data_IF_810152243085
#
_entry.id   IF_810152243085
#
_cell.length_a   1.000
_cell.length_b   1.000
_cell.length_c   1.000
_cell.angle_alpha   90.00
_cell.angle_beta   90.00
_cell.angle_gamma   90.00
#
_symmetry.space_group_name_H-M   'P 1'
#
loop_
_entity.id
_entity.type
_entity.pdbx_description
1 polymer ?
#
# COMPACT_ATOMS: atom_id res chain seq x y z
N UNK A 1 6.35 26.49 9.48
CA UNK A 1 4.79 25.09 8.82
C UNK A 1 6.27 23.99 8.35
N UNK A 2 6.31 23.11 9.12
CA UNK A 2 7.46 22.30 8.29
C UNK A 2 6.83 21.86 7.08
N UNK A 3 7.95 21.06 6.03
CA UNK A 3 7.38 20.70 5.11
C UNK A 3 6.98 19.46 5.25
N UNK A 4 7.80 18.93 5.81
CA UNK A 4 6.98 17.28 6.74
C UNK A 4 5.39 17.51 6.99
N UNK A 5 4.85 18.30 7.66
CA UNK A 5 3.27 18.37 8.15
C UNK A 5 3.05 18.58 6.68
N UNK A 6 3.08 19.35 5.65
CA UNK A 6 2.61 19.66 4.60
C UNK A 6 2.64 18.06 3.45
N UNK A 7 3.21 17.44 3.81
CA UNK A 7 3.77 15.96 3.17
C UNK A 7 2.70 15.07 3.42
N UNK A 8 2.24 15.30 5.24
CA UNK A 8 1.42 14.43 5.60
C UNK A 8 2.58 13.05 6.18
N UNK A 9 3.39 13.05 6.34
CA UNK A 9 4.96 12.31 6.78
C UNK A 9 4.53 12.61 8.25
N UNK A 10 4.11 11.68 9.41
CA UNK A 10 3.63 11.26 10.36
C UNK A 10 5.27 11.81 11.35
N UNK A 11 5.49 12.76 11.69
CA UNK A 11 7.10 12.62 12.99
C UNK A 11 6.94 11.47 13.30
N UNK A 12 6.78 10.56 12.78
CA UNK A 12 7.65 9.19 14.10
C UNK A 12 8.39 9.83 15.09
N UNK A 13 7.89 9.82 16.28
CA UNK A 13 8.53 9.59 17.18
C UNK A 13 9.56 8.42 17.34
N UNK A 14 10.69 8.19 17.69
CA UNK A 14 11.48 7.14 17.73
C UNK A 14 11.30 6.25 18.82
N UNK A 15 10.96 7.63 19.85
CA UNK A 15 11.12 7.20 21.50
C UNK A 15 9.19 6.44 21.97
N UNK A 16 8.40 6.43 21.08
CA UNK A 16 7.51 5.79 21.00
C UNK A 16 7.75 4.20 21.50
N UNK A 17 7.14 4.11 22.54
CA UNK A 17 7.55 2.31 23.18
C UNK A 17 6.67 1.52 22.95
N UNK A 18 5.60 1.73 21.83
CA UNK A 18 5.00 0.89 21.64
C UNK A 18 5.19 -0.21 20.28
N UNK A 19 6.56 -0.49 20.67
CA UNK A 19 7.51 -1.52 19.41
C UNK A 19 7.02 -2.65 20.62
N UNK A 20 6.40 -2.99 21.44
CA UNK A 20 5.65 -3.98 22.49
C UNK A 20 5.80 -5.51 21.65
N UNK A 21 6.15 -6.62 21.94
CA UNK A 21 6.67 -7.94 21.06
C UNK A 21 5.42 -8.63 20.63
N UNK A 22 4.08 -7.85 20.95
CA UNK A 22 2.79 -7.97 20.17
C UNK A 22 2.73 -7.26 19.09
N UNK A 23 2.68 -6.13 19.23
CA UNK A 23 2.35 -5.17 17.50
C UNK A 23 4.03 -5.20 16.99
N UNK A 24 4.57 -5.84 17.30
CA UNK A 24 6.18 -6.73 16.04
C UNK A 24 5.61 -7.59 15.71
N UNK A 25 4.66 -8.75 16.07
CA UNK A 25 4.32 -9.66 15.65
C UNK A 25 2.88 -10.04 14.57
N UNK A 26 2.34 -9.30 15.27
CA UNK A 26 0.84 -8.97 14.95
C UNK A 26 0.46 -7.94 13.22
N UNK A 27 1.60 -6.60 13.51
CA UNK A 27 1.59 -6.00 12.30
C UNK A 27 1.98 -6.27 11.05
N UNK A 28 3.35 -6.85 10.68
CA UNK A 28 4.13 -7.01 9.67
C UNK A 28 3.35 -8.26 8.60
N UNK A 29 2.03 -9.27 9.54
CA UNK A 29 1.77 -10.26 8.75
C UNK A 29 0.15 -9.10 8.58
N UNK A 30 -0.58 -8.49 8.81
CA UNK A 30 -1.46 -7.79 8.95
C UNK A 30 -1.25 -6.85 7.16
N UNK A 31 -0.13 -5.93 7.51
CA UNK A 31 0.14 -5.23 6.67
C UNK A 31 0.55 -5.92 5.22
N UNK A 32 1.47 -7.14 5.47
CA UNK A 32 1.56 -8.20 4.39
C UNK A 32 0.46 -8.53 3.31
N UNK A 33 0.25 -9.51 4.04
CA UNK A 33 -1.07 -10.75 3.87
C UNK A 33 -2.42 -10.02 3.95
N UNK A 34 -2.77 -9.44 5.08
CA UNK A 34 -4.13 -9.15 5.42
C UNK A 34 -5.01 -8.27 4.73
N UNK A 35 -4.59 -7.04 4.95
CA UNK A 35 -4.47 -5.75 3.71
C UNK A 35 -4.62 -6.12 2.59
N UNK A 36 -3.74 -6.01 1.85
CA UNK A 36 -3.88 -6.25 0.48
C UNK A 36 -4.50 -7.55 -0.18
N UNK A 37 -5.06 -8.63 0.41
CA UNK A 37 -6.43 -9.42 -0.03
C UNK A 37 -7.53 -8.72 0.26
N UNK A 38 -8.16 -7.87 1.63
CA UNK A 38 -9.33 -7.43 1.90
C UNK A 38 -9.12 -5.92 1.10
N UNK A 39 -8.43 -5.65 0.34
CA UNK A 39 -8.24 -4.15 -0.66
C UNK A 39 -8.47 -4.76 -2.28
N UNK A 40 -8.00 -5.89 -2.47
CA UNK A 40 -8.19 -6.10 -3.77
C UNK A 40 -9.45 -6.40 -3.93
N UNK A 41 -9.74 -7.36 -2.98
CA UNK A 41 -11.84 -7.74 -2.40
C UNK A 41 -11.97 -6.97 -2.53
N UNK A 42 -12.15 -5.72 -1.78
CA UNK A 42 -13.29 -4.77 -1.88
C UNK A 42 -13.24 -3.98 -3.28
N UNK A 43 -11.56 -3.59 -3.25
CA UNK A 43 -11.60 -2.16 -5.06
C UNK A 43 -11.86 -2.73 -5.96
N UNK A 44 -11.94 -4.48 -6.15
CA UNK A 44 -11.71 -5.07 -7.54
C UNK A 44 -12.97 -5.84 -7.36
N UNK A 45 -12.99 -7.04 -6.56
CA UNK A 45 -14.11 -7.83 -6.31
C UNK A 45 -15.26 -6.93 -6.53
N UNK A 46 -15.30 -6.36 -5.33
CA UNK A 46 -16.97 -5.76 -4.78
C UNK A 46 -17.26 -4.54 -5.44
N UNK A 47 -16.19 -3.84 -5.62
CA UNK A 47 -16.65 -2.32 -6.78
C UNK A 47 -16.78 -2.35 -7.88
N UNK A 48 -15.46 -3.11 -8.85
CA UNK A 48 -15.65 -3.32 -9.97
C UNK A 48 -16.61 -3.70 -10.76
N UNK A 49 -16.77 -5.51 -9.84
CA UNK A 49 -17.57 -6.18 -10.50
C UNK A 49 -18.61 -6.01 -10.79
N UNK A 50 -19.45 -4.92 -9.84
CA UNK A 50 -20.81 -4.92 -9.89
C UNK A 50 -21.17 -3.78 -10.87
N UNK A 51 -20.09 -3.19 -10.82
CA UNK A 51 -20.30 -0.96 -11.50
C UNK A 51 -20.42 -1.42 -12.71
N UNK A 52 -19.18 -1.81 -13.63
CA UNK A 52 -19.53 -2.45 -14.52
C UNK A 52 -20.78 -3.15 -15.18
N UNK A 53 -21.52 -3.49 -14.61
CA UNK A 53 -22.26 -3.96 -15.06
C UNK A 53 -23.94 -2.84 -15.28
N UNK A 54 -23.30 -1.66 -14.85
CA UNK A 54 -24.34 -0.37 -14.71
C UNK A 54 -23.37 0.39 -15.43
N UNK A 55 -22.25 0.80 -15.47
CA UNK A 55 -21.66 1.55 -15.96
C UNK A 55 -20.42 0.77 -16.96
N UNK A 56 -20.26 1.67 -17.48
CA UNK A 56 -18.71 1.65 -18.73
C UNK A 56 -17.39 0.77 -17.52
N UNK A 57 -16.83 0.01 -18.52
CA UNK A 57 -15.78 -0.53 -18.03
C UNK A 57 -14.58 0.31 -17.43
N UNK A 58 -14.38 1.31 -18.47
CA UNK A 58 -12.90 2.25 -18.05
C UNK A 58 -13.69 3.38 -16.93
N UNK A 59 -14.42 3.93 -17.17
CA UNK A 59 -14.63 4.61 -15.56
C UNK A 59 -14.62 3.85 -14.24
N UNK A 60 -15.59 2.84 -14.35
CA UNK A 60 -15.72 1.80 -13.13
C UNK A 60 -14.06 1.94 -12.88
N UNK A 61 -12.55 1.35 -13.43
CA UNK A 61 -11.79 1.39 -12.65
C UNK A 61 -10.76 2.41 -12.89
N UNK A 62 -11.72 3.20 -13.23
CA UNK A 62 -10.62 5.20 -12.91
C UNK A 62 -11.26 5.25 -11.80
N UNK A 63 -12.54 5.22 -11.29
CA UNK A 63 -13.10 5.42 -9.88
C UNK A 63 -12.93 4.64 -8.33
N UNK A 64 -12.22 3.54 -9.16
CA UNK A 64 -12.01 2.25 -8.02
C UNK A 64 -10.51 2.39 -7.98
N UNK A 65 -9.31 3.00 -8.64
CA UNK A 65 -8.66 3.56 -8.76
C UNK A 65 -8.39 4.67 -7.76
N UNK A 66 -9.32 5.70 -7.69
CA UNK A 66 -9.08 6.79 -7.32
C UNK A 66 -9.57 6.90 -5.90
N UNK A 67 -10.74 5.93 -5.50
CA UNK A 67 -10.94 5.55 -4.28
C UNK A 67 -9.82 4.90 -3.41
N UNK A 68 -9.16 4.03 -4.50
CA UNK A 68 -8.06 3.13 -3.44
C UNK A 68 -6.89 3.71 -2.97
N UNK A 69 -6.49 5.17 -3.77
CA UNK A 69 -5.73 5.64 -3.76
C UNK A 69 -6.20 7.52 -2.76
N UNK A 70 -7.26 7.77 -2.87
CA UNK A 70 -7.79 8.60 -1.33
C UNK A 70 -8.14 7.56 -0.02
N UNK A 71 -8.39 6.63 -0.05
CA UNK A 71 -8.29 5.75 0.96
C UNK A 71 -6.87 5.97 2.02
N UNK A 72 -6.07 6.00 1.10
CA UNK A 72 -4.70 6.13 1.68
C UNK A 72 -4.09 7.32 2.06
N UNK A 73 -5.10 8.27 1.45
CA UNK A 73 -4.46 9.64 1.70
C UNK A 73 -4.30 10.01 3.06
N UNK A 74 -4.97 9.57 4.06
CA UNK A 74 -5.38 9.62 5.44
C UNK A 74 -3.93 9.50 6.20
N UNK A 75 -3.80 8.15 5.87
CA UNK A 75 -2.81 6.78 6.99
C UNK A 75 -1.35 7.22 6.59
N UNK A 76 -1.28 7.91 5.05
CA UNK A 76 0.24 7.93 4.58
C UNK A 76 0.62 9.34 4.10
N UNK A 77 -0.55 10.28 4.10
CA UNK A 77 -0.39 11.49 3.20
C UNK A 77 -0.67 11.54 1.78
N UNK A 78 0.16 12.93 1.17
CA UNK A 78 0.01 13.12 -0.05
C UNK A 78 0.93 12.41 -1.14
N UNK A 79 2.17 11.59 -0.33
CA UNK A 79 3.00 10.99 -1.27
C UNK A 79 2.91 9.72 -1.59
N UNK A 80 1.96 9.19 -0.80
CA UNK A 80 1.19 7.59 -0.69
C UNK A 80 0.14 8.00 -1.57
N UNK A 81 -1.02 8.43 -1.74
CA UNK A 81 -1.70 8.93 -2.11
C UNK A 81 -1.43 9.18 -3.87
N UNK A 82 0.20 9.75 -4.04
CA UNK A 82 0.55 10.08 -5.30
C UNK A 82 0.88 8.60 -5.64
N UNK A 83 1.85 8.25 -5.06
CA UNK A 83 2.48 6.99 -5.75
C UNK A 83 1.50 5.68 -5.78
N UNK A 84 0.37 5.82 -5.06
CA UNK A 84 -0.98 4.68 -5.21
C UNK A 84 -1.57 4.97 -6.21
N UNK A 85 -1.58 6.23 -6.29
CA UNK A 85 -2.72 6.40 -7.85
C UNK A 85 -2.08 5.67 -9.44
N UNK A 86 -1.16 6.14 -9.57
CA UNK A 86 0.55 5.72 -10.43
C UNK A 86 0.31 3.73 -10.43
N UNK A 87 0.11 3.39 -9.50
CA UNK A 87 0.78 2.07 -9.29
C UNK A 87 -0.47 0.86 -9.05
N UNK A 88 -1.78 1.62 -8.73
CA UNK A 88 -2.91 0.70 -8.67
C UNK A 88 -3.39 0.43 -9.64
N UNK A 89 -3.47 1.13 -11.29
CA UNK A 89 -3.40 0.67 -12.57
C UNK A 89 -3.14 -0.89 -13.08
N UNK A 90 -2.11 -1.43 -12.02
CA UNK A 90 -1.68 -2.65 -12.64
C UNK A 90 -2.60 -3.99 -11.87
N UNK A 91 -2.63 -3.40 -10.64
CA UNK A 91 -3.27 -5.09 -10.49
C UNK A 91 -4.92 -4.89 -10.92
N UNK A 92 -5.05 -3.52 -11.48
CA UNK A 92 -6.75 -3.25 -11.58
C UNK A 92 -6.08 -3.77 -13.41
N UNK A 93 -5.86 -3.55 -14.28
CA UNK A 93 -5.56 -4.02 -15.40
C UNK A 93 -5.26 -5.78 -15.29
N UNK A 94 -4.21 -6.02 -14.31
CA UNK A 94 -4.32 -7.79 -14.35
C UNK A 94 -5.91 -8.37 -13.94
N UNK A 95 -6.71 -8.14 -12.73
CA UNK A 95 -7.77 -8.47 -12.46
C UNK A 95 -8.68 -8.10 -13.56
N UNK A 96 -8.71 -7.12 -14.38
CA UNK A 96 -9.43 -7.15 -15.97
C UNK A 96 -8.82 -8.02 -17.01
N UNK A 97 -7.74 -8.63 -17.09
CA UNK A 97 -7.24 -9.55 -18.54
C UNK A 97 -7.22 -10.66 -17.61
N UNK A 98 -7.17 -10.80 -16.27
CA UNK A 98 -7.07 -12.48 -15.89
C UNK A 98 -8.60 -12.46 -15.44
N UNK A 99 -9.55 -11.77 -15.31
CA UNK A 99 -10.72 -11.84 -14.41
C UNK A 99 -10.75 -12.69 -13.41
N UNK A 100 -9.73 -12.74 -12.50
CA UNK A 100 -9.64 -13.11 -11.08
C UNK A 100 -8.83 -12.10 -10.20
N UNK A 101 -9.26 -12.24 -9.31
CA UNK A 101 -9.21 -11.27 -8.33
C UNK A 101 -7.05 -11.71 -7.53
N UNK A 102 -7.13 -13.51 -7.58
CA UNK A 102 -5.70 -14.10 -7.05
C UNK A 102 -4.53 -13.48 -7.58
N UNK A 103 -4.42 -13.11 -8.68
CA UNK A 103 -2.93 -12.07 -9.50
C UNK A 103 -2.75 -11.34 -8.96
N UNK A 104 -3.91 -10.06 -8.68
CA UNK A 104 -3.89 -8.86 -8.03
C UNK A 104 -3.39 -9.05 -6.27
N UNK A 105 -4.16 -9.30 -5.84
CA UNK A 105 -3.47 -10.38 -4.85
C UNK A 105 -2.17 -10.37 -4.41
N UNK A 106 -1.50 -11.43 -5.58
CA UNK A 106 0.23 -11.82 -5.34
C UNK A 106 0.38 -11.04 -5.72
N UNK A 107 0.19 -10.09 -6.46
CA UNK A 107 1.18 -8.82 -6.84
C UNK A 107 0.73 -7.60 -6.07
N UNK A 108 0.12 -7.05 -5.13
CA UNK A 108 0.01 -6.48 -4.37
C UNK A 108 0.81 -6.73 -3.07
N UNK A 109 0.22 -8.21 -2.45
CA UNK A 109 1.73 -9.13 -1.57
C UNK A 109 2.91 -8.77 -1.70
N UNK A 110 3.00 -9.03 -3.19
CA UNK A 110 4.70 -9.26 -3.57
C UNK A 110 5.20 -7.42 -3.51
N UNK A 111 4.53 -6.59 -3.70
CA UNK A 111 4.78 -4.73 -3.61
C UNK A 111 4.58 -4.49 -2.27
N UNK A 112 4.18 -5.29 -0.93
CA UNK A 112 4.36 -5.16 0.35
C UNK A 112 5.45 -5.52 0.81
N UNK A 113 5.92 -6.65 0.58
CA UNK A 113 7.12 -7.17 0.98
C UNK A 113 8.29 -6.92 0.50
N UNK A 114 8.36 -6.09 -0.93
CA UNK A 114 9.74 -5.31 -1.32
C UNK A 114 9.07 -4.15 -0.80
N UNK A 115 8.40 -3.47 -0.31
CA UNK A 115 8.18 -2.02 0.06
C UNK A 115 8.42 -1.52 1.96
N UNK A 116 7.62 -2.65 2.30
CA UNK A 116 7.73 -2.98 4.19
C UNK A 116 9.05 -4.07 4.54
N UNK A 117 9.72 -4.76 3.58
CA UNK A 117 10.68 -5.39 3.77
C UNK A 117 12.14 -5.78 3.34
N UNK A 118 12.00 -5.59 1.93
CA UNK A 118 13.12 -5.38 1.49
C UNK A 118 14.18 -4.22 1.00
N UNK A 119 13.03 -3.13 0.73
CA UNK A 119 13.98 -1.59 0.65
C UNK A 119 14.52 -1.46 2.21
N UNK A 120 13.90 -1.74 3.50
CA UNK A 120 14.02 -1.21 4.65
C UNK A 120 15.24 -2.55 5.01
N UNK A 121 15.10 -3.65 4.60
CA UNK A 121 16.66 -4.01 4.56
C UNK A 121 17.79 -3.50 4.06
N UNK A 122 17.17 -3.36 2.92
CA UNK A 122 19.07 -2.74 1.96
C UNK A 122 19.55 -1.57 2.45
N UNK A 123 18.42 -0.87 3.05
CA UNK A 123 18.98 0.27 3.23
C UNK A 123 19.59 0.44 5.09
N UNK A 124 19.05 -0.50 5.74
CA UNK A 124 19.61 -0.93 7.40
C UNK A 124 20.96 -1.11 6.78
N UNK A 125 21.30 -2.29 6.43
CA UNK A 125 22.43 -3.08 6.17
C UNK A 125 23.63 -1.49 5.97
N UNK A 126 23.37 -0.69 4.51
CA UNK A 126 23.92 0.65 3.92
C UNK A 126 23.72 1.70 5.11
N UNK A 127 22.68 1.70 6.13
CA UNK A 127 23.26 2.50 7.56
C UNK A 127 23.99 2.02 8.61
N UNK A 128 23.54 1.02 8.69
CA UNK A 128 25.15 0.04 9.96
C UNK A 128 26.54 0.10 9.28
N UNK A 129 26.72 0.18 7.76
CA UNK A 129 28.02 0.21 7.16
C UNK A 129 28.77 1.59 6.99
N UNK A 130 27.95 2.81 7.22
CA UNK A 130 28.11 3.84 7.12
C UNK A 130 28.27 4.26 8.42
N UNK A 131 28.11 3.84 9.55
CA UNK A 131 28.31 4.22 10.95
C UNK A 131 29.73 4.26 11.05
N UNK A 132 30.16 5.53 11.44
CA UNK A 132 32.34 5.19 11.49
C UNK A 132 31.61 4.53 12.99
N UNK A 133 33.50 3.65 12.98
CA UNK A 133 33.66 2.91 14.15
C UNK A 133 33.67 3.34 15.33
N UNK A 134 32.83 3.44 16.61
CA UNK A 134 33.46 4.19 17.71
C UNK A 134 34.93 3.72 18.45
#
# INVERSE_FOLDING_TARGET
MKILEILGIPEWKTDDPFIDLPTALISPPFALLIAPITEETLFRGILITPLKEKVKLWPTCVLSIFFFALHHLFPFGVGAFIHILFWAPFPTVLFIWKKSIYPSIIMHITNNIFGYLIIPLIFLDFLILSRPAS
#
